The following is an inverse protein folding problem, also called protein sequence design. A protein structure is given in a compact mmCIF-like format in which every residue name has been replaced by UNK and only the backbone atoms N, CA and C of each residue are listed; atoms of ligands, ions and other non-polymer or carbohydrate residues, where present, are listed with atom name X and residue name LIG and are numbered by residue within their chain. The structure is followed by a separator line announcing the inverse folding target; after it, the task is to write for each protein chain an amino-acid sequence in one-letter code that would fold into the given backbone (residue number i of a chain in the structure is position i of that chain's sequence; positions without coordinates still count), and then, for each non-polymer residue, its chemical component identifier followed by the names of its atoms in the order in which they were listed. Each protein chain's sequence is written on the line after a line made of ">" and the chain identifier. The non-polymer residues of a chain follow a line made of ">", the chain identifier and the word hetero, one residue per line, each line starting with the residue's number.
data_IF_457965852662
#
_entry.id   IF_457965852662
#
_cell.length_a   1.000
_cell.length_b   1.000
_cell.length_c   1.000
_cell.angle_alpha   90.00
_cell.angle_beta   90.00
_cell.angle_gamma   90.00
#
_symmetry.space_group_name_H-M   'P 1'
#
loop_
_entity.id
_entity.type
_entity.pdbx_description
1 polymer ?
#
# COMPACT_ATOMS: atom_id res chain seq x y z
N UNK A 1 12.25 29.07 -21.53
CA UNK A 1 11.95 26.94 -21.34
C UNK A 1 11.78 26.72 -19.94
N UNK A 2 10.71 26.21 -19.46
CA UNK A 2 10.69 25.94 -18.25
C UNK A 2 11.13 24.16 -18.15
N UNK A 3 12.00 24.09 -17.76
CA UNK A 3 12.39 22.94 -16.45
C UNK A 3 11.82 22.66 -15.53
N UNK A 4 10.57 22.13 -15.52
CA UNK A 4 9.76 21.19 -14.40
C UNK A 4 10.19 20.12 -13.73
N UNK A 5 11.28 20.30 -12.90
CA UNK A 5 11.69 19.01 -12.12
C UNK A 5 10.73 18.70 -11.70
N UNK A 6 10.07 17.00 -12.05
CA UNK A 6 9.61 16.16 -11.90
C UNK A 6 10.35 15.90 -10.31
N UNK A 7 9.84 16.13 -9.52
CA UNK A 7 10.48 16.06 -8.08
C UNK A 7 10.00 14.05 -7.94
N UNK A 8 10.12 13.10 -8.24
CA UNK A 8 10.28 11.84 -8.47
C UNK A 8 10.45 11.54 -7.45
N UNK A 9 9.63 11.19 -6.44
CA UNK A 9 9.86 10.04 -5.45
C UNK A 9 10.40 8.84 -5.57
N UNK A 10 11.60 9.11 -5.46
CA UNK A 10 12.62 7.55 -5.52
C UNK A 10 12.07 6.72 -4.28
N UNK A 11 11.76 5.37 -4.60
CA UNK A 11 11.09 4.46 -4.47
C UNK A 11 11.38 3.19 -4.93
N UNK A 12 11.82 1.97 -4.17
CA UNK A 12 12.13 0.79 -4.28
C UNK A 12 10.96 0.09 -4.93
N UNK A 13 11.01 -0.90 -5.71
CA UNK A 13 10.22 -1.69 -6.07
C UNK A 13 10.51 -3.42 -5.37
N UNK A 14 10.46 -4.07 -4.83
CA UNK A 14 10.69 -5.36 -4.27
C UNK A 14 9.71 -6.37 -4.73
N UNK A 15 9.73 -7.57 -4.97
CA UNK A 15 9.44 -8.57 -5.91
C UNK A 15 9.64 -10.05 -4.63
N UNK A 16 8.24 -10.39 -3.94
CA UNK A 16 8.05 -11.56 -2.66
C UNK A 16 7.28 -12.36 -3.15
N UNK A 17 7.72 -13.68 -3.02
CA UNK A 17 6.88 -15.16 -3.35
C UNK A 17 6.05 -15.38 -2.21
N UNK A 18 5.11 -15.44 -2.43
CA UNK A 18 4.05 -15.39 -0.95
C UNK A 18 4.49 -16.83 0.00
N UNK A 19 3.67 -17.12 0.64
CA UNK A 19 4.36 -18.59 1.44
C UNK A 19 3.63 -19.49 1.07
N UNK A 20 3.03 -19.56 -0.28
CA UNK A 20 2.06 -20.74 -0.86
C UNK A 20 2.83 -20.89 -1.55
N UNK A 21 3.98 -20.25 -2.55
CA UNK A 21 4.38 -20.26 -3.79
C UNK A 21 3.87 -19.91 -5.12
N UNK A 22 2.69 -19.51 -4.99
CA UNK A 22 1.73 -19.58 -6.49
C UNK A 22 1.79 -18.17 -6.97
N UNK A 23 2.05 -16.90 -6.13
CA UNK A 23 2.08 -15.54 -6.25
C UNK A 23 3.31 -14.64 -6.21
N UNK A 24 3.16 -13.62 -6.50
CA UNK A 24 4.47 -12.94 -6.25
C UNK A 24 3.75 -11.32 -4.99
N UNK A 25 4.21 -11.11 -4.48
CA UNK A 25 3.57 -9.64 -3.98
C UNK A 25 4.67 -8.43 -4.45
N UNK A 26 4.33 -7.60 -4.82
CA UNK A 26 5.11 -6.60 -5.66
C UNK A 26 4.83 -5.33 -4.73
N UNK A 27 5.42 -4.92 -4.17
CA UNK A 27 5.87 -3.52 -3.21
C UNK A 27 6.88 -2.69 -3.55
N UNK A 28 6.06 -1.81 -3.60
CA UNK A 28 6.51 -0.07 -3.54
C UNK A 28 6.70 0.12 -2.32
N UNK A 29 7.95 1.15 -1.85
CA UNK A 29 8.60 1.24 -0.67
C UNK A 29 9.22 2.51 -1.30
N UNK A 30 9.09 3.77 -0.65
CA UNK A 30 9.90 5.07 -0.70
C UNK A 30 10.99 5.04 0.49
N UNK A 31 11.81 5.89 0.02
CA UNK A 31 12.92 6.11 1.26
C UNK A 31 11.85 6.91 2.60
N UNK A 32 12.87 6.27 3.73
CA UNK A 32 12.16 6.95 4.83
C UNK A 32 10.72 6.94 5.41
N UNK A 33 10.31 5.71 4.72
CA UNK A 33 8.74 5.51 4.68
C UNK A 33 8.54 3.99 6.21
N UNK A 34 8.03 4.33 7.11
CA UNK A 34 7.53 3.16 7.98
C UNK A 34 7.15 1.88 7.19
N UNK A 35 6.27 1.88 6.61
CA UNK A 35 5.89 0.97 5.74
C UNK A 35 5.85 0.80 3.96
N UNK A 36 5.43 -0.35 3.56
CA UNK A 36 4.89 0.25 1.44
C UNK A 36 3.93 0.73 1.69
N UNK A 37 4.17 1.45 0.52
CA UNK A 37 2.99 2.51 0.04
C UNK A 37 1.91 2.12 -0.89
N UNK A 38 2.35 1.05 -1.25
CA UNK A 38 1.26 0.05 -2.14
C UNK A 38 1.94 -1.07 -2.31
N UNK A 39 1.64 -2.05 -2.41
CA UNK A 39 1.75 -3.48 -2.75
C UNK A 39 0.60 -3.85 -3.86
N UNK A 40 1.13 -5.16 -4.66
CA UNK A 40 -0.14 -6.01 -5.81
C UNK A 40 0.23 -7.40 -5.62
N UNK A 41 -0.87 -8.37 -5.57
CA UNK A 41 -0.44 -9.55 -5.98
C UNK A 41 -0.47 -10.06 -7.36
N UNK A 42 0.52 -10.56 -7.73
CA UNK A 42 0.59 -10.99 -8.97
C UNK A 42 0.94 -12.63 -9.17
N UNK A 43 0.02 -13.36 -10.07
CA UNK A 43 0.27 -14.79 -10.28
C UNK A 43 1.49 -15.04 -10.76
N UNK A 44 2.13 -16.28 -10.08
CA UNK A 44 3.47 -16.57 -10.81
C UNK A 44 3.44 -16.72 -12.06
N UNK A 45 2.84 -17.31 -12.85
CA UNK A 45 2.67 -17.50 -13.96
C UNK A 45 2.99 -16.22 -14.74
N UNK A 46 2.28 -15.21 -14.44
CA UNK A 46 2.53 -13.98 -15.09
C UNK A 46 4.06 -13.40 -15.04
N UNK A 47 4.53 -13.19 -13.60
CA UNK A 47 5.88 -12.93 -13.07
C UNK A 47 6.72 -13.68 -14.40
N UNK A 48 6.79 -14.78 -13.76
CA UNK A 48 7.72 -15.53 -14.58
C UNK A 48 8.02 -15.84 -16.27
N UNK A 49 6.43 -15.37 -16.51
CA UNK A 49 6.23 -15.25 -18.49
C UNK A 49 7.24 -13.79 -18.77
N UNK A 50 7.04 -12.64 -17.53
CA UNK A 50 7.41 -11.53 -17.90
C UNK A 50 8.99 -11.79 -17.91
N UNK A 51 9.63 -12.04 -16.79
CA UNK A 51 10.90 -12.53 -16.54
C UNK A 51 11.90 -13.40 -17.52
N UNK A 52 10.99 -14.20 -18.48
CA UNK A 52 11.20 -14.70 -19.67
C UNK A 52 11.51 -14.33 -20.57
N UNK A 53 10.54 -13.06 -20.69
CA UNK A 53 10.64 -12.06 -22.03
C UNK A 53 11.47 -11.02 -21.71
N UNK A 54 12.46 -10.99 -20.89
CA UNK A 54 13.00 -9.47 -20.55
C UNK A 54 12.66 -8.34 -19.84
N UNK A 55 10.98 -8.71 -19.63
CA UNK A 55 10.69 -7.57 -19.35
C UNK A 55 10.59 -6.68 -17.83
N UNK A 56 10.82 -5.47 -18.08
CA UNK A 56 11.19 -4.64 -16.94
C UNK A 56 9.50 -4.74 -16.38
N UNK A 57 9.15 -4.78 -15.07
CA UNK A 57 8.35 -5.01 -14.66
C UNK A 57 8.76 -3.27 -13.83
N UNK A 58 7.32 -2.82 -13.79
CA UNK A 58 7.11 -1.27 -12.91
C UNK A 58 5.66 -1.94 -12.36
N UNK A 59 5.21 -0.59 -11.42
CA UNK A 59 4.22 0.13 -11.12
C UNK A 59 3.56 1.08 -11.16
N UNK A 60 2.23 1.74 -11.35
CA UNK A 60 1.93 3.18 -11.69
C UNK A 60 0.89 3.30 -10.66
N UNK A 61 0.63 4.13 -9.90
CA UNK A 61 -0.21 4.76 -9.57
C UNK A 61 -1.17 5.91 -10.59
N UNK A 62 -2.16 5.47 -11.09
CA UNK A 62 -3.06 6.17 -11.78
C UNK A 62 -4.00 7.16 -11.11
N UNK A 63 -4.30 8.39 -11.80
CA UNK A 63 -4.86 9.54 -11.24
C UNK A 63 -6.65 9.33 -10.64
N UNK A 64 -7.33 7.95 -11.11
CA UNK A 64 -8.00 7.15 -10.91
C UNK A 64 -7.91 6.65 -9.62
N UNK A 65 -7.02 6.43 -9.01
CA UNK A 65 -6.51 5.55 -7.52
C UNK A 65 -6.55 4.28 -7.73
N UNK A 66 -6.16 3.93 -8.98
CA UNK A 66 -5.86 2.26 -9.38
C UNK A 66 -4.49 2.46 -9.31
N UNK A 67 -3.91 1.27 -8.80
CA UNK A 67 -2.15 0.63 -9.14
C UNK A 67 -2.31 -0.63 -9.97
N UNK A 68 -1.50 0.04 -11.50
CA UNK A 68 -1.38 -1.06 -12.06
C UNK A 68 0.28 -2.00 -11.80
N UNK A 69 0.29 -3.18 -11.86
CA UNK A 69 1.50 -3.65 -12.51
C UNK A 69 1.81 -3.70 -13.93
N UNK A 70 2.64 -3.83 -14.78
CA UNK A 70 2.92 -3.64 -16.26
C UNK A 70 4.22 -4.38 -16.41
N UNK A 71 4.52 -5.07 -17.65
CA UNK A 71 5.68 -5.47 -17.99
C UNK A 71 5.72 -4.61 -18.96
N UNK A 72 6.96 -3.78 -19.46
CA UNK A 72 7.62 -2.94 -20.20
C UNK A 72 8.40 -3.85 -20.96
N UNK A 73 8.55 -4.44 -22.14
CA UNK A 73 10.03 -4.51 -22.96
C UNK A 73 9.96 -3.86 -24.41
N UNK A 74 9.10 -4.26 -25.52
CA UNK A 74 8.24 -3.26 -26.58
C UNK A 74 7.28 -3.02 -26.89
N UNK A 75 6.01 -3.60 -25.78
CA UNK A 75 4.88 -2.64 -25.50
C UNK A 75 4.48 -2.57 -23.83
N UNK A 76 3.65 -2.16 -23.23
CA UNK A 76 2.89 -1.70 -21.98
C UNK A 76 2.29 -3.44 -21.86
N UNK A 77 2.67 -4.02 -21.36
CA UNK A 77 1.46 -4.98 -21.08
C UNK A 77 0.86 -4.32 -19.36
N UNK A 78 -0.21 -4.70 -19.29
CA UNK A 78 -0.71 -4.46 -17.98
C UNK A 78 -0.83 -5.76 -17.51
N UNK A 79 -0.67 -6.29 -15.96
CA UNK A 79 -0.15 -7.50 -15.60
C UNK A 79 -1.50 -7.83 -14.71
N UNK A 80 -1.14 -6.83 -13.88
CA UNK A 80 -2.82 -7.06 -12.84
C UNK A 80 -3.29 -5.15 -12.77
N UNK A 81 -4.33 -5.04 -12.49
CA UNK A 81 -4.59 -3.77 -12.31
C UNK A 81 -5.46 -4.09 -10.56
N UNK A 82 -5.02 -3.21 -9.51
CA UNK A 82 -6.08 -3.22 -8.28
C UNK A 82 -6.24 -1.32 -7.77
N UNK A 83 -8.17 -1.52 -7.12
CA UNK A 83 -7.65 -0.48 -6.71
C UNK A 83 -7.32 -0.06 -5.66
N UNK A 84 -7.30 1.26 -5.29
CA UNK A 84 -6.51 1.61 -3.72
C UNK A 84 -7.73 1.14 -2.79
N UNK A 85 -8.81 0.82 -2.59
CA UNK A 85 -9.70 0.59 -1.93
C UNK A 85 -9.64 -1.04 -1.82
N UNK A 86 -9.14 -1.57 -2.60
CA UNK A 86 -8.86 -3.35 -2.60
C UNK A 86 -7.48 -3.20 -2.20
N UNK A 87 -6.51 -2.74 -2.56
CA UNK A 87 -5.14 -2.43 -1.78
C UNK A 87 -5.43 -2.48 -0.58
N UNK A 88 -6.30 -1.44 0.17
CA UNK A 88 -6.14 -1.31 1.40
C UNK A 88 -6.81 -2.63 2.24
N UNK A 89 -8.01 -3.09 1.56
CA UNK A 89 -8.33 -4.25 2.18
C UNK A 89 -7.56 -5.53 2.43
N UNK A 90 -6.81 -5.63 1.27
CA UNK A 90 -5.57 -6.83 1.17
C UNK A 90 -4.38 -6.56 2.36
N UNK A 91 -4.67 -5.15 2.62
CA UNK A 91 -3.27 -4.92 3.52
C UNK A 91 -3.81 -5.33 4.89
N UNK A 92 -4.99 -4.92 5.23
CA UNK A 92 -5.70 -5.21 6.42
C UNK A 92 -6.63 -6.40 7.03
N UNK A 93 -5.99 -7.39 5.95
CA UNK A 93 -6.07 -8.75 5.88
C UNK A 93 -5.24 -9.03 7.29
N UNK A 94 -6.57 -9.88 8.22
CA UNK A 94 -6.20 -10.43 9.17
C UNK A 94 -4.64 -10.97 9.94
N UNK A 95 -4.53 -11.94 8.86
CA UNK A 95 -3.56 -12.34 8.69
C UNK A 95 -1.61 -11.32 8.24
N UNK A 96 -1.85 -10.14 7.92
CA UNK A 96 -1.06 -9.07 7.80
C UNK A 96 -1.08 -8.27 9.12
N UNK A 97 -2.16 -8.09 9.85
CA UNK A 97 -2.17 -7.31 11.01
C UNK A 97 -1.38 -8.29 12.12
N UNK A 98 -2.03 -9.47 12.00
CA UNK A 98 -1.64 -10.31 12.86
C UNK A 98 -0.26 -10.91 13.19
N UNK A 99 0.95 -10.00 11.83
CA UNK A 99 2.73 -9.95 12.15
C UNK A 99 3.06 -8.55 12.98
N UNK A 100 1.39 -7.67 13.54
CA UNK A 100 2.51 -6.60 13.96
C UNK A 100 1.14 -6.29 15.27
N UNK A 101 0.51 -7.25 15.45
CA UNK A 101 -0.13 -7.14 16.85
C UNK A 101 1.00 -7.34 17.97
N UNK A 102 1.34 -6.32 18.44
CA UNK A 102 1.42 -6.29 20.03
C UNK A 102 -0.10 -6.48 20.86
N UNK A 103 0.21 -7.44 21.46
CA UNK A 103 -1.28 -7.72 21.97
C UNK A 103 -2.28 -6.96 22.98
N UNK A 104 -1.78 -5.62 23.06
CA UNK A 104 -2.40 -4.28 23.84
C UNK A 104 -2.22 -3.30 22.99
N UNK A 105 -2.24 -3.42 21.62
CA UNK A 105 -1.70 -1.86 20.54
C UNK A 105 -3.58 -1.70 20.16
N UNK A 106 -4.14 -2.77 19.77
CA UNK A 106 -5.76 -2.10 20.00
C UNK A 106 -6.54 -1.46 21.20
N UNK A 107 -6.52 -2.07 22.24
CA UNK A 107 -6.95 -1.65 23.84
C UNK A 107 -6.28 -0.39 24.13
N UNK A 108 -4.91 0.22 23.45
CA UNK A 108 -4.31 1.09 23.89
C UNK A 108 -4.79 1.93 22.91
N UNK A 109 -5.05 1.75 21.71
CA UNK A 109 -5.56 2.90 20.93
C UNK A 109 -7.27 3.10 21.10
N UNK A 110 -8.28 2.02 22.07
CA UNK A 110 -9.19 2.06 21.76
C UNK A 110 -9.47 3.59 23.49
N UNK A 111 -8.59 2.49 24.16
CA UNK A 111 -8.50 4.04 25.53
C UNK A 111 -7.96 5.28 25.40
N UNK A 112 -7.16 5.50 24.22
CA UNK A 112 -6.99 6.62 23.66
C UNK A 112 -8.26 7.49 22.93
N UNK A 113 -8.94 6.72 22.01
CA UNK A 113 -9.99 7.22 21.32
C UNK A 113 -10.89 7.72 22.36
N UNK A 114 -11.66 6.55 23.75
CA UNK A 114 -12.69 7.41 24.86
C UNK A 114 -11.68 8.48 25.57
N UNK A 115 -10.84 8.49 25.99
CA UNK A 115 -10.15 9.76 26.22
C UNK A 115 -10.52 10.92 25.41
N UNK A 116 -9.74 11.35 24.17
CA UNK A 116 -10.35 11.96 23.39
C UNK A 116 -12.10 12.56 23.52
N UNK A 117 -12.57 11.17 22.73
CA UNK A 117 -13.98 11.67 22.66
C UNK A 117 -14.52 12.26 24.21
N UNK A 118 -14.20 11.87 25.23
CA UNK A 118 -14.24 12.70 26.93
C UNK A 118 -14.07 13.86 26.98
N UNK A 119 -12.72 14.21 26.60
CA UNK A 119 -12.20 16.06 26.43
C UNK A 119 -12.78 16.47 25.18
N UNK A 120 -13.27 16.18 24.18
CA UNK A 120 -14.21 16.89 23.27
C UNK A 120 -15.39 17.29 23.55
N UNK A 121 -15.86 15.41 24.35
CA UNK A 121 -17.47 16.50 24.91
C UNK A 121 -17.36 17.14 26.53
N UNK A 122 -16.71 17.13 27.03
CA UNK A 122 -16.16 18.56 28.20
C UNK A 122 -16.12 19.66 27.62
N UNK A 123 -14.78 20.27 26.50
CA UNK A 123 -15.06 20.80 25.68
C UNK A 123 -15.99 21.84 24.73
N UNK A 124 -17.09 20.86 24.99
CA UNK A 124 -18.23 21.00 23.60
C UNK A 124 -19.14 21.80 25.10
N UNK A 125 -19.41 20.81 26.47
CA UNK A 125 -20.18 21.16 27.35
C UNK A 125 -19.74 22.25 27.78
N UNK A 126 -18.63 22.77 28.07
CA UNK A 126 -17.79 23.97 28.49
C UNK A 126 -18.60 25.75 27.74
N UNK A 127 -18.18 25.02 26.36
CA UNK A 127 -18.86 25.96 25.44
C UNK A 127 -20.27 26.14 24.98
N UNK A 128 -20.73 25.27 25.61
CA UNK A 128 -22.66 25.67 25.18
C UNK A 128 -23.33 26.25 27.00
N UNK A 129 -22.41 26.57 27.83
CA UNK A 129 -22.69 27.34 29.15
C UNK A 129 -22.68 28.61 29.04
N UNK A 130 -21.62 28.77 28.58
CA UNK A 130 -21.36 30.64 28.22
C UNK A 130 -21.94 30.77 27.11
#
# INVERSE_FOLDING_TARGET
>A
MDRTRKHGVEGRLTLTLDGGGKAYVATYRVADTSGPLASIVLPREVVEAAVFINARIGLELRTDGSLLAFASHTSMQTLACASLSELVDETLRPEFIALEETPNALTELEAQLERALVSVREFRSRRSIG
#
